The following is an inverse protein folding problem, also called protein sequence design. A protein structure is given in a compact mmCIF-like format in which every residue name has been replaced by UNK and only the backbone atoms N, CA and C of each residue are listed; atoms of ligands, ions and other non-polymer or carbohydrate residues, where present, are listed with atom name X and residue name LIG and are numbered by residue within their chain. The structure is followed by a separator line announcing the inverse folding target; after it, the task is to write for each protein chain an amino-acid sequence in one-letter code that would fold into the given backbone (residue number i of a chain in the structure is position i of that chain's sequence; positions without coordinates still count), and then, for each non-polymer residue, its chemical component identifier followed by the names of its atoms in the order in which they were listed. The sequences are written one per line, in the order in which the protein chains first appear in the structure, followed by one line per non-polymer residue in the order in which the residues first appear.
data_IF_254588352567
#
_entry.id   IF_254588352567
#
_cell.length_a   1.000
_cell.length_b   1.000
_cell.length_c   1.000
_cell.angle_alpha   90.00
_cell.angle_beta   90.00
_cell.angle_gamma   90.00
#
_symmetry.space_group_name_H-M   'P 1'
#
loop_
_entity.id
_entity.type
_entity.pdbx_description
1 polymer ?
#
# COMPACT_ATOMS: atom_id res chain seq x y z
N UNK A 1 50.54 -20.01 -49.35
CA UNK A 1 49.42 -20.53 -48.90
C UNK A 1 49.14 -19.59 -47.83
N UNK A 2 48.83 -18.76 -47.51
CA UNK A 2 48.89 -17.93 -46.35
C UNK A 2 48.25 -16.69 -45.93
N UNK A 3 47.31 -16.35 -46.86
CA UNK A 3 46.14 -15.36 -46.93
C UNK A 3 45.09 -15.06 -46.34
N UNK A 4 44.52 -16.93 -46.52
CA UNK A 4 43.35 -17.25 -45.99
C UNK A 4 42.97 -17.39 -44.67
N UNK A 5 44.17 -17.93 -43.76
CA UNK A 5 44.25 -18.21 -42.51
C UNK A 5 44.25 -17.15 -41.65
N UNK A 6 44.43 -16.00 -41.68
CA UNK A 6 44.79 -14.56 -40.81
C UNK A 6 43.27 -14.07 -41.01
N UNK A 7 42.22 -14.16 -42.09
CA UNK A 7 41.24 -13.10 -42.28
C UNK A 7 40.27 -14.15 -41.35
N UNK A 8 39.96 -15.83 -41.57
CA UNK A 8 39.07 -16.48 -40.82
C UNK A 8 39.49 -16.37 -39.18
N UNK A 9 40.42 -16.05 -38.20
CA UNK A 9 40.78 -15.82 -37.22
C UNK A 9 40.26 -14.49 -36.49
N UNK A 10 40.54 -13.66 -37.42
CA UNK A 10 39.92 -12.13 -37.33
C UNK A 10 38.32 -11.93 -37.30
N UNK A 11 37.97 -13.14 -37.83
CA UNK A 11 36.20 -13.47 -37.84
C UNK A 11 35.86 -13.86 -36.97
N UNK A 12 36.27 -14.76 -36.69
CA UNK A 12 36.52 -15.42 -34.93
C UNK A 12 36.36 -15.08 -34.14
N UNK A 13 37.21 -13.97 -33.83
CA UNK A 13 37.47 -13.26 -32.93
C UNK A 13 36.40 -12.20 -32.38
N UNK A 14 36.52 -11.63 -33.64
CA UNK A 14 35.19 -10.31 -33.93
C UNK A 14 34.11 -11.27 -33.41
N UNK A 15 33.85 -12.38 -33.60
CA UNK A 15 32.31 -12.85 -33.67
C UNK A 15 31.95 -13.03 -31.93
N UNK A 16 32.94 -13.43 -31.33
CA UNK A 16 32.98 -13.57 -29.57
C UNK A 16 33.13 -12.31 -29.48
N UNK A 17 33.68 -11.50 -29.34
CA UNK A 17 33.68 -10.36 -28.89
C UNK A 17 32.13 -9.54 -29.23
N UNK A 18 31.76 -9.35 -30.28
CA UNK A 18 30.09 -9.08 -30.56
C UNK A 18 29.32 -9.88 -29.50
N UNK A 19 29.21 -11.44 -29.57
CA UNK A 19 28.71 -11.95 -28.88
C UNK A 19 28.98 -11.42 -26.83
N UNK A 20 29.96 -11.32 -26.54
CA UNK A 20 30.08 -11.40 -25.23
C UNK A 20 29.68 -9.32 -24.88
N UNK A 21 29.76 -8.83 -26.06
CA UNK A 21 29.14 -7.08 -25.84
C UNK A 21 27.91 -7.13 -25.79
N UNK A 22 27.39 -7.93 -26.83
CA UNK A 22 25.89 -8.07 -26.60
C UNK A 22 25.10 -9.06 -25.20
N UNK A 23 25.82 -9.83 -24.95
CA UNK A 23 25.37 -10.50 -23.88
C UNK A 23 24.87 -9.38 -22.59
N UNK A 24 26.77 -9.00 -22.34
CA UNK A 24 26.63 -7.88 -21.06
C UNK A 24 26.03 -6.48 -21.46
N UNK A 25 25.77 -6.35 -22.52
CA UNK A 25 25.08 -4.96 -23.01
C UNK A 25 23.38 -4.87 -22.89
N UNK A 26 22.93 -6.46 -22.64
CA UNK A 26 21.42 -7.27 -22.47
C UNK A 26 21.23 -7.12 -20.97
N UNK A 27 22.17 -7.72 -20.26
CA UNK A 27 22.30 -7.89 -18.72
C UNK A 27 22.18 -6.51 -17.99
N UNK A 28 22.95 -5.30 -18.55
CA UNK A 28 22.46 -3.91 -18.43
C UNK A 28 21.25 -3.40 -18.37
N UNK A 29 20.96 -3.43 -19.55
CA UNK A 29 19.86 -3.10 -20.22
C UNK A 29 18.28 -3.74 -19.16
N UNK A 30 18.64 -5.27 -18.96
CA UNK A 30 17.25 -5.81 -17.68
C UNK A 30 17.71 -5.35 -16.24
N UNK A 31 18.90 -5.20 -15.84
CA UNK A 31 19.14 -4.68 -14.85
C UNK A 31 18.26 -3.11 -14.17
N UNK A 32 18.93 -2.32 -15.49
CA UNK A 32 18.11 -0.63 -15.46
C UNK A 32 16.43 -1.11 -15.53
N UNK A 33 16.21 -1.70 -16.24
CA UNK A 33 14.77 -1.94 -16.52
C UNK A 33 13.80 -1.91 -15.17
N UNK A 34 14.79 -2.57 -13.94
CA UNK A 34 14.33 -2.96 -12.96
C UNK A 34 14.10 -1.40 -11.31
N UNK A 35 15.29 -0.56 -11.99
CA UNK A 35 15.23 0.48 -10.69
C UNK A 35 14.75 1.43 -11.08
N UNK A 36 13.42 1.56 -12.48
CA UNK A 36 12.79 2.56 -12.27
C UNK A 36 11.39 2.20 -11.98
N UNK A 37 10.60 1.44 -11.22
CA UNK A 37 9.48 1.00 -11.03
C UNK A 37 9.24 1.16 -9.25
N UNK A 38 10.30 1.66 -8.71
CA UNK A 38 10.16 1.02 -7.05
C UNK A 38 9.87 2.34 -6.28
N UNK A 39 9.05 3.57 -6.53
CA UNK A 39 8.51 4.41 -5.73
C UNK A 39 7.17 4.90 -6.70
N UNK A 40 6.44 4.47 -6.03
CA UNK A 40 4.43 4.62 -6.37
C UNK A 40 3.09 4.11 -6.07
N UNK A 41 3.45 2.65 -6.87
CA UNK A 41 2.81 1.47 -7.13
C UNK A 41 2.48 0.12 -6.11
N UNK A 42 1.74 0.36 -5.57
CA UNK A 42 1.32 -1.42 -5.01
C UNK A 42 1.19 -2.18 -6.00
N UNK A 43 2.65 -3.04 -5.99
CA UNK A 43 3.18 -4.38 -6.61
C UNK A 43 2.26 -5.30 -6.01
N UNK A 44 2.01 -6.52 -7.34
CA UNK A 44 0.98 -7.52 -6.69
C UNK A 44 1.97 -7.75 -5.28
N UNK A 45 3.24 -8.43 -5.19
CA UNK A 45 4.25 -8.55 -4.18
C UNK A 45 3.75 -7.68 -2.80
N UNK A 46 3.43 -6.46 -3.24
CA UNK A 46 3.65 -5.27 -2.19
C UNK A 46 2.15 -5.76 -1.51
N UNK A 47 0.41 -6.29 -2.41
CA UNK A 47 -0.45 -6.60 -1.91
C UNK A 47 -0.18 -7.94 -1.28
N UNK A 48 0.03 -8.73 -1.58
CA UNK A 48 0.33 -10.08 -1.22
C UNK A 48 1.40 -10.27 0.32
N UNK A 49 1.97 -9.41 0.59
CA UNK A 49 2.94 -8.99 1.73
C UNK A 49 1.81 -8.01 2.82
N UNK A 50 1.34 -7.12 2.18
CA UNK A 50 0.35 -6.36 3.32
C UNK A 50 -0.72 -7.39 3.53
N UNK A 51 -1.78 -8.01 2.47
CA UNK A 51 -2.10 -8.97 2.68
C UNK A 51 -1.97 -10.11 4.34
N UNK A 52 -0.35 -10.84 4.19
CA UNK A 52 0.01 -11.53 5.25
C UNK A 52 0.11 -10.96 6.71
N UNK A 53 0.63 -9.35 6.58
CA UNK A 53 0.56 -8.46 7.55
C UNK A 53 -0.66 -8.60 8.30
N UNK A 54 -1.83 -8.26 7.03
CA UNK A 54 -2.85 -7.73 7.97
C UNK A 54 -3.65 -8.98 8.69
N UNK A 55 -3.53 -10.22 8.06
CA UNK A 55 -3.94 -11.14 8.38
C UNK A 55 -3.36 -11.81 9.99
N UNK A 56 -2.19 -11.25 9.68
CA UNK A 56 -1.47 -11.61 11.04
C UNK A 56 -1.87 -10.61 12.40
N UNK A 57 -2.39 -9.58 12.05
CA UNK A 57 -3.05 -8.48 12.85
C UNK A 57 -4.21 -8.85 13.20
N UNK A 58 -4.64 -8.53 12.03
CA UNK A 58 -6.50 -8.58 12.12
C UNK A 58 -7.08 -9.83 12.04
N UNK A 59 -6.89 -11.18 12.37
CA UNK A 59 -7.21 -12.17 12.54
C UNK A 59 -8.49 -12.61 13.39
N UNK A 60 -9.55 -13.28 13.20
CA UNK A 60 -10.89 -13.85 14.08
C UNK A 60 -10.38 -13.91 15.24
N UNK A 61 -9.57 -14.44 15.43
CA UNK A 61 -9.61 -15.24 17.26
C UNK A 61 -8.83 -14.28 17.90
N UNK A 62 -9.07 -12.90 17.64
CA UNK A 62 -8.54 -11.85 18.31
C UNK A 62 -9.53 -10.59 18.25
N UNK A 63 -10.76 -11.11 18.51
CA UNK A 63 -11.87 -9.46 18.55
C UNK A 63 -11.08 -8.02 19.41
N UNK A 64 -10.96 -8.65 20.48
CA UNK A 64 -10.68 -7.49 21.68
C UNK A 64 -9.51 -7.06 20.88
N UNK A 65 -8.91 -7.34 20.36
CA UNK A 65 -6.90 -6.88 19.92
C UNK A 65 -7.54 -5.86 18.61
N UNK A 66 -8.64 -6.52 17.79
CA UNK A 66 -9.24 -5.51 16.56
C UNK A 66 -9.76 -4.19 17.33
N UNK A 67 -10.40 -4.41 18.17
CA UNK A 67 -10.95 -2.75 18.79
C UNK A 67 -9.95 -2.13 19.26
N UNK A 68 -8.85 -2.41 20.01
CA UNK A 68 -7.88 -1.74 20.06
C UNK A 68 -7.29 -1.50 19.47
N UNK A 69 -6.63 -1.80 18.32
CA UNK A 69 -5.98 -1.22 17.23
C UNK A 69 -6.93 -0.30 16.59
N UNK A 70 -7.91 -0.74 15.91
CA UNK A 70 -8.82 -0.08 15.62
C UNK A 70 -9.05 1.60 16.24
N UNK A 71 -9.19 1.18 17.68
CA UNK A 71 -9.41 2.68 17.98
C UNK A 71 -7.90 3.77 18.64
N UNK A 72 -6.81 2.53 19.19
CA UNK A 72 -4.96 3.12 18.76
C UNK A 72 -4.97 3.71 17.27
N UNK A 73 -5.59 3.91 16.28
CA UNK A 73 -5.17 4.71 15.08
C UNK A 73 -6.60 6.00 15.20
N UNK A 74 -7.35 5.86 15.74
CA UNK A 74 -8.11 7.16 16.19
C UNK A 74 -7.51 7.90 16.41
N UNK A 75 -6.92 7.55 17.60
CA UNK A 75 -6.29 8.02 19.04
C UNK A 75 -5.33 8.89 18.76
N UNK A 76 -4.34 8.33 17.72
CA UNK A 76 -3.12 8.75 17.27
C UNK A 76 -3.63 9.98 15.96
N UNK A 77 -4.65 9.55 15.45
CA UNK A 77 -5.38 10.47 14.59
C UNK A 77 -5.75 11.76 15.06
N UNK A 78 -6.50 11.90 15.72
CA UNK A 78 -7.04 13.24 16.73
C UNK A 78 -5.62 13.67 18.04
N UNK A 79 -5.14 13.07 18.22
CA UNK A 79 -3.80 13.70 19.37
C UNK A 79 -2.80 14.62 18.06
N UNK A 80 -2.85 13.73 16.80
CA UNK A 80 -1.99 14.75 15.59
C UNK A 80 -2.69 15.80 15.03
N UNK A 81 -3.77 15.79 15.02
CA UNK A 81 -5.22 16.35 14.08
C UNK A 81 -6.12 16.99 14.80
N UNK A 82 -6.18 17.30 16.41
CA UNK A 82 -7.27 17.91 17.19
C UNK A 82 -8.69 18.17 16.19
N UNK A 83 -7.95 19.10 15.22
CA UNK A 83 -9.36 19.65 14.08
C UNK A 83 -10.54 18.39 13.39
N UNK A 84 -10.02 17.64 13.43
CA UNK A 84 -10.72 16.10 12.68
C UNK A 84 -11.69 15.60 13.59
N UNK A 85 -11.39 15.83 14.78
CA UNK A 85 -12.38 15.47 15.40
C UNK A 85 -13.85 15.45 15.83
N UNK A 86 -14.21 16.53 15.36
CA UNK A 86 -15.49 17.50 14.85
C UNK A 86 -16.13 16.82 13.66
N UNK A 87 -15.75 15.97 12.69
CA UNK A 87 -16.00 15.37 11.40
C UNK A 87 -16.42 13.82 11.90
N UNK A 88 -16.33 13.45 12.87
CA UNK A 88 -16.63 12.48 13.66
C UNK A 88 -17.89 12.86 15.03
N UNK A 89 -18.68 13.72 15.26
CA UNK A 89 -19.44 14.26 16.47
C UNK A 89 -20.35 13.11 16.76
N UNK A 90 -20.87 12.90 14.98
CA UNK A 90 -22.24 12.06 15.03
C UNK A 90 -22.00 10.28 15.54
N UNK A 91 -20.22 9.90 15.86
CA UNK A 91 -20.51 9.01 16.02
C UNK A 91 -19.45 9.08 17.47
N UNK A 92 -19.96 9.99 18.82
CA UNK A 92 -19.86 10.60 20.09
C UNK A 92 -18.05 10.22 19.95
N UNK A 93 -17.29 10.96 18.87
CA UNK A 93 -15.42 10.96 19.13
C UNK A 93 -15.04 12.01 20.55
N UNK A 94 -15.95 12.64 20.77
CA UNK A 94 -15.31 13.41 22.13
C UNK A 94 -15.17 12.33 23.09
N UNK A 95 -16.08 11.06 23.08
CA UNK A 95 -15.53 10.05 23.84
C UNK A 95 -14.82 9.18 23.19
N UNK A 96 -13.77 8.48 22.97
CA UNK A 96 -12.94 7.56 22.18
C UNK A 96 -13.33 6.26 23.14
N UNK A 97 -14.06 5.88 24.21
CA UNK A 97 -14.53 4.83 24.91
C UNK A 97 -15.83 4.42 24.69
N UNK A 98 -16.60 5.43 24.17
CA UNK A 98 -17.75 5.12 23.85
C UNK A 98 -18.41 4.18 23.35
N UNK A 99 -19.45 3.57 23.23
CA UNK A 99 -19.77 1.35 22.39
C UNK A 99 -19.95 2.33 20.70
N UNK A 100 -20.64 3.84 20.53
CA UNK A 100 -20.95 4.38 19.45
C UNK A 100 -19.67 4.43 18.66
N UNK A 101 -18.36 5.22 19.18
CA UNK A 101 -17.21 5.86 18.48
C UNK A 101 -16.54 4.23 18.61
N UNK A 102 -16.33 2.93 19.61
CA UNK A 102 -15.83 1.84 19.42
C UNK A 102 -16.61 1.19 18.09
N UNK A 103 -17.58 1.05 17.85
CA UNK A 103 -18.28 1.14 16.67
C UNK A 103 -18.10 1.36 15.32
N UNK A 104 -17.61 2.38 15.51
CA UNK A 104 -17.27 2.95 14.22
C UNK A 104 -16.39 2.60 13.99
N UNK A 105 -15.31 2.85 15.02
CA UNK A 105 -13.85 2.20 14.48
C UNK A 105 -14.02 0.37 13.80
N UNK A 106 -14.21 -0.20 14.22
CA UNK A 106 -15.00 -1.47 13.65
C UNK A 106 -15.34 -1.35 12.28
N UNK A 107 -16.39 -0.64 12.18
CA UNK A 107 -17.20 -0.50 11.04
C UNK A 107 -15.59 0.08 10.10
N UNK A 108 -14.89 1.13 9.93
CA UNK A 108 -13.92 1.64 9.24
C UNK A 108 -13.05 0.53 9.02
N UNK A 109 -12.26 0.18 10.12
CA UNK A 109 -11.11 -1.39 9.80
C UNK A 109 -11.46 -2.56 9.43
N UNK A 110 -13.30 -2.95 9.44
CA UNK A 110 -13.69 -3.89 8.29
C UNK A 110 -13.46 -3.00 6.60
N UNK A 111 -14.12 -2.11 6.51
CA UNK A 111 -14.11 -1.53 5.41
C UNK A 111 -12.78 -1.55 4.77
N UNK A 112 -11.58 -1.33 5.29
CA UNK A 112 -9.96 -1.28 5.08
C UNK A 112 -9.74 -2.98 4.95
N UNK A 113 -9.97 -4.06 5.81
CA UNK A 113 -9.82 -5.50 5.75
C UNK A 113 -10.60 -5.60 3.93
N UNK A 114 -11.74 -5.27 4.01
CA UNK A 114 -12.35 -5.28 3.15
C UNK A 114 -11.64 -4.96 1.57
N UNK A 115 -10.90 -3.63 1.66
CA UNK A 115 -10.12 -2.97 0.67
C UNK A 115 -8.46 -3.89 0.31
N UNK A 116 -7.83 -4.45 1.42
CA UNK A 116 -7.04 -4.80 1.67
C UNK A 116 -6.93 -6.29 1.33
N UNK A 117 -7.89 -6.84 1.39
CA UNK A 117 -8.60 -8.51 0.82
C UNK A 117 -8.57 -8.62 -1.06
N UNK A 118 -9.17 -7.31 -1.46
CA UNK A 118 -9.09 -6.99 -2.72
C UNK A 118 -7.84 -6.74 -3.46
N UNK A 119 -6.63 -6.39 -2.93
CA UNK A 119 -5.88 -5.55 -3.68
C UNK A 119 -5.31 -6.25 -4.75
N UNK A 120 -5.25 -7.78 -4.36
CA UNK A 120 -5.05 -8.88 -5.83
C UNK A 120 -5.65 -9.02 -6.61
N UNK A 121 -7.36 -8.36 -6.56
CA UNK A 121 -8.18 -8.12 -7.77
C UNK A 121 -8.51 -6.70 -7.92
N UNK A 122 -7.80 -6.74 -8.80
CA UNK A 122 -7.96 -4.65 -9.31
C UNK A 122 -9.20 -3.97 -9.39
N UNK A 123 -9.60 -4.91 -10.58
CA UNK A 123 -11.45 -4.95 -10.70
C UNK A 123 -11.66 -4.55 -9.84
N UNK A 124 -12.61 -5.93 -8.61
CA UNK A 124 -13.11 -5.90 -8.09
C UNK A 124 -13.10 -4.98 -6.89
N UNK A 125 -11.60 -4.03 -6.83
CA UNK A 125 -11.05 -3.09 -5.74
C UNK A 125 -11.44 -2.26 -6.53
N UNK A 126 -11.47 -1.70 -7.87
CA UNK A 126 -12.31 -0.41 -8.17
C UNK A 126 -13.59 -0.05 -7.85
N UNK A 127 -14.43 -1.13 -8.02
CA UNK A 127 -15.84 -1.13 -7.62
C UNK A 127 -15.71 -0.67 -6.16
N UNK A 128 -15.47 -1.49 -5.57
CA UNK A 128 -15.18 -0.94 -4.03
C UNK A 128 -14.96 0.34 -3.09
N UNK A 129 -14.02 0.65 -4.42
CA UNK A 129 -12.92 1.85 -3.81
C UNK A 129 -14.27 3.40 -4.44
N UNK A 130 -14.34 3.41 -5.73
CA UNK A 130 -15.63 3.96 -5.81
C UNK A 130 -16.82 3.84 -4.97
N UNK A 131 -17.07 2.72 -4.12
CA UNK A 131 -18.30 2.47 -3.77
C UNK A 131 -17.79 3.48 -2.29
N UNK A 132 -16.96 3.09 -2.00
CA UNK A 132 -15.96 4.20 -0.69
C UNK A 132 -15.86 5.59 -1.10
N UNK A 133 -15.64 6.04 -2.05
CA UNK A 133 -15.53 7.73 -2.23
C UNK A 133 -16.82 8.33 -2.52
N UNK A 134 -18.38 7.24 -2.70
CA UNK A 134 -19.23 7.76 -2.78
C UNK A 134 -19.89 8.40 -1.52
N UNK A 135 -19.57 7.19 -0.45
CA UNK A 135 -19.89 7.81 1.02
C UNK A 135 -18.70 8.50 1.69
N UNK A 136 -17.72 8.95 1.43
CA UNK A 136 -17.03 9.38 1.55
C UNK A 136 -17.01 11.37 1.15
N UNK A 137 -17.71 11.42 0.29
CA UNK A 137 -18.27 12.48 -1.07
C UNK A 137 -19.02 13.13 -0.38
N UNK A 138 -20.34 12.42 0.45
CA UNK A 138 -21.60 12.51 1.32
C UNK A 138 -21.24 13.06 2.55
N UNK A 139 -20.10 13.30 2.87
CA UNK A 139 -19.80 13.76 4.17
C UNK A 139 -18.98 15.09 4.05
N UNK A 140 -19.58 16.24 4.30
CA UNK A 140 -19.17 17.39 4.88
C UNK A 140 -17.90 17.87 5.24
N UNK A 141 -16.69 18.65 4.80
CA UNK A 141 -15.45 18.94 5.35
C UNK A 141 -14.40 17.39 5.30
N UNK A 142 -15.10 16.59 4.98
CA UNK A 142 -13.99 15.26 4.60
C UNK A 142 -13.07 15.72 3.26
N UNK A 143 -11.40 15.78 3.50
CA UNK A 143 -10.74 15.83 2.69
C UNK A 143 -9.64 15.38 2.30
N UNK A 144 -9.14 15.61 1.01
CA UNK A 144 -7.86 14.59 0.83
C UNK A 144 -7.00 14.34 1.47
N UNK A 145 -6.11 15.58 2.50
CA UNK A 145 -5.58 15.90 3.78
C UNK A 145 -5.78 15.19 4.86
N UNK A 146 -7.08 14.93 4.89
CA UNK A 146 -7.46 14.06 6.05
C UNK A 146 -7.20 12.36 6.00
N UNK A 147 -6.94 11.72 4.77
CA UNK A 147 -6.79 10.72 4.45
C UNK A 147 -5.41 10.62 4.35
N UNK A 148 -4.28 11.75 4.23
CA UNK A 148 -2.98 11.93 4.27
C UNK A 148 -2.43 11.43 6.11
N UNK A 149 -3.88 12.11 6.85
CA UNK A 149 -3.51 11.92 8.05
C UNK A 149 -3.82 10.87 8.82
N UNK A 150 -5.17 9.85 8.29
CA UNK A 150 -5.02 8.47 8.70
C UNK A 150 -3.80 7.70 8.38
N UNK A 151 -3.51 7.73 7.36
CA UNK A 151 -2.07 6.95 6.81
C UNK A 151 -1.01 7.43 7.25
N UNK A 152 -1.05 8.05 7.86
CA UNK A 152 0.25 8.20 8.86
C UNK A 152 0.27 7.98 10.33
N UNK A 153 -1.13 7.89 10.56
CA UNK A 153 -1.36 7.01 11.89
C UNK A 153 -1.46 5.86 12.07
N UNK A 154 -1.82 4.96 10.87
CA UNK A 154 -1.76 3.16 10.60
C UNK A 154 0.06 3.26 10.54
N UNK A 155 0.88 4.34 9.84
CA UNK A 155 2.12 3.98 9.63
C UNK A 155 2.67 3.75 11.08
N UNK A 156 1.88 4.56 12.32
CA UNK A 156 2.19 4.68 13.41
C UNK A 156 2.18 3.72 14.32
N UNK A 157 1.12 3.24 14.01
CA UNK A 157 0.98 2.21 14.77
C UNK A 157 0.68 0.74 14.55
N UNK A 158 0.60 0.50 13.20
CA UNK A 158 0.81 -1.09 12.48
C UNK A 158 2.24 -1.06 13.11
N UNK A 159 3.44 -0.89 13.22
CA UNK A 159 4.83 -1.39 13.60
C UNK A 159 5.08 -1.88 14.96
N UNK A 160 3.98 -1.48 15.63
CA UNK A 160 3.57 -1.55 17.60
C UNK A 160 2.77 -3.37 17.82
N UNK A 161 2.02 -3.67 16.38
CA UNK A 161 1.38 -4.64 16.61
C UNK A 161 1.83 -5.71 15.36
N UNK A 162 2.66 -5.83 14.78
CA UNK A 162 3.50 -6.83 13.72
C UNK A 162 5.04 -6.65 14.40
N UNK A 163 5.64 -7.55 14.34
CA UNK A 163 6.95 -7.80 14.33
C UNK A 163 7.65 -7.62 12.92
N UNK A 164 6.63 -7.85 11.87
CA UNK A 164 7.65 -7.76 10.58
C UNK A 164 6.92 -6.77 9.72
N UNK A 165 6.74 -5.50 9.79
CA UNK A 165 6.06 -4.37 9.34
C UNK A 165 6.75 -3.95 8.36
N UNK A 166 6.31 -4.21 6.75
CA UNK A 166 7.23 -3.79 5.37
C UNK A 166 6.54 -2.19 5.21
N UNK A 167 7.33 -1.07 5.84
CA UNK A 167 6.48 -0.10 5.72
C UNK A 167 6.42 0.62 4.49
N UNK A 168 7.22 -0.13 3.64
CA UNK A 168 7.16 0.89 2.33
C UNK A 168 6.53 -0.18 1.40
N UNK A 169 6.08 -1.48 1.74
CA UNK A 169 4.75 -2.06 1.25
C UNK A 169 3.67 -1.52 1.67
N UNK A 170 3.24 -1.34 3.30
CA UNK A 170 2.26 -1.03 3.75
C UNK A 170 1.91 0.74 3.16
N UNK A 171 3.05 1.53 3.01
CA UNK A 171 2.69 2.59 2.38
C UNK A 171 2.16 3.07 1.06
N UNK A 172 2.62 2.09 0.04
CA UNK A 172 2.56 1.90 -1.21
C UNK A 172 0.65 1.31 -1.66
N UNK A 173 0.77 0.23 -0.49
CA UNK A 173 -0.92 -0.30 -1.13
C UNK A 173 -2.00 0.74 -0.62
N UNK A 174 -1.64 1.56 0.99
CA UNK A 174 -2.36 2.09 1.79
C UNK A 174 -2.49 3.48 0.75
N UNK A 175 -1.67 4.15 0.49
CA UNK A 175 -1.67 5.13 -1.05
C UNK A 175 -2.76 4.97 -2.08
N UNK A 176 -2.54 3.28 -2.44
CA UNK A 176 -3.44 2.81 -3.65
C UNK A 176 -5.19 2.73 -3.46
N UNK A 177 -4.98 2.39 -1.93
CA UNK A 177 -6.80 2.53 -1.62
C UNK A 177 -7.25 3.65 -1.64
N UNK A 178 -6.27 4.63 -0.32
CA UNK A 178 -6.90 5.88 0.04
C UNK A 178 -6.71 6.75 -1.46
N UNK A 179 -6.04 6.42 -2.46
CA UNK A 179 -5.95 7.72 -3.68
C UNK A 179 -7.64 7.02 -4.65
N UNK A 180 -7.71 5.82 -4.85
CA UNK A 180 -8.72 5.30 -5.11
C UNK A 180 -10.13 6.05 -4.08
N UNK A 181 -9.90 6.35 -3.04
CA UNK A 181 -11.37 6.84 -2.46
C UNK A 181 -11.41 8.38 -2.24
N UNK A 182 -10.19 9.14 -2.17
CA UNK A 182 -9.84 10.71 -2.28
C UNK A 182 -10.25 10.79 -4.31
N UNK A 183 -9.80 9.91 -5.22
CA UNK A 183 -10.30 10.13 -6.78
C UNK A 183 -11.32 10.98 -6.31
N UNK A 184 -12.41 10.70 -5.71
CA UNK A 184 -13.78 11.01 -5.89
C UNK A 184 -14.95 12.24 -5.07
N UNK A 185 -13.83 12.75 -4.54
CA UNK A 185 -14.16 13.58 -3.32
C UNK A 185 -14.25 14.81 -4.07
#
# INVERSE_FOLDING_TARGET
YGRGHTALLQWCQKAEVYTTIMMLALLVVLSVTSGAFAQGCCSMEDAAQVQRIWQSVWSAEFTGRRIALAKAVFVDLFEDNPSVVGLFSRVNAADVNSNEFRAHCVRVVNGLDTAISLLTDPATLNEQLSHLANQHAARDGVAAAHFDAIARSFADVMPQVSNCFEASCWNACFARITGGIVSGL
#
